data_IF_632315735259
#
_entry.id   IF_632315735259
#
_cell.length_a   1.000
_cell.length_b   1.000
_cell.length_c   1.000
_cell.angle_alpha   90.00
_cell.angle_beta   90.00
_cell.angle_gamma   90.00
#
_symmetry.space_group_name_H-M   'P 1'
#
loop_
_entity.id
_entity.type
_entity.pdbx_description
1 polymer ?
#
# COMPACT_ATOMS: atom_id res chain seq x y z
N UNK A 1 -5.41 48.99 60.47
CA UNK A 1 -5.26 48.14 60.48
C UNK A 1 -5.98 47.35 58.84
N UNK A 2 -4.69 46.37 59.12
CA UNK A 2 -4.76 45.28 58.02
C UNK A 2 -5.80 44.41 57.62
N UNK A 3 -6.25 44.30 56.37
CA UNK A 3 -6.84 43.41 56.31
C UNK A 3 -6.43 42.41 55.15
N UNK A 4 -5.74 41.33 55.06
CA UNK A 4 -5.31 40.53 54.25
C UNK A 4 -6.51 40.15 53.51
N UNK A 5 -6.10 39.88 52.46
CA UNK A 5 -7.18 38.87 51.28
C UNK A 5 -6.24 37.98 50.37
N UNK A 6 -6.07 37.05 50.95
CA UNK A 6 -5.43 35.96 50.24
C UNK A 6 -6.82 35.07 49.21
N UNK A 7 -6.54 35.27 47.69
CA UNK A 7 -6.88 35.07 47.20
C UNK A 7 -6.18 33.60 46.47
N UNK A 8 -7.12 32.62 46.59
CA UNK A 8 -6.65 31.22 46.07
C UNK A 8 -7.08 31.14 44.72
N UNK A 9 -5.93 30.90 43.76
CA UNK A 9 -5.91 30.57 43.00
C UNK A 9 -6.28 29.27 42.42
N UNK A 10 -7.92 29.45 41.71
CA UNK A 10 -8.64 27.86 41.40
C UNK A 10 -7.41 27.74 40.24
N UNK A 11 -7.18 26.53 39.76
CA UNK A 11 -6.11 25.66 38.67
C UNK A 11 -7.41 25.67 37.66
N UNK A 12 -7.64 25.81 36.57
CA UNK A 12 -7.86 25.98 35.15
C UNK A 12 -7.36 24.63 34.94
N UNK A 13 -8.54 23.69 34.97
CA UNK A 13 -8.52 22.31 34.41
C UNK A 13 -8.58 22.44 32.89
N UNK A 14 -7.04 21.89 32.41
CA UNK A 14 -6.30 21.80 31.11
C UNK A 14 -6.96 20.31 30.26
N UNK A 15 -8.32 20.04 30.32
CA UNK A 15 -9.23 19.40 29.76
C UNK A 15 -9.69 19.30 28.40
N UNK A 16 -9.27 20.13 27.69
CA UNK A 16 -10.16 19.96 26.81
C UNK A 16 -8.92 20.16 25.11
N UNK A 17 -8.06 19.58 24.90
CA UNK A 17 -6.70 19.64 23.84
C UNK A 17 -8.45 19.28 22.57
N UNK A 18 -9.21 19.30 22.39
CA UNK A 18 -9.59 18.81 21.24
C UNK A 18 -8.60 18.04 19.99
N UNK A 19 -8.67 16.78 19.84
CA UNK A 19 -8.05 16.02 19.29
C UNK A 19 -8.41 16.45 17.77
N UNK A 20 -7.05 17.26 17.01
CA UNK A 20 -7.52 17.74 16.03
C UNK A 20 -8.22 16.23 14.48
N UNK A 21 -8.97 16.80 13.88
CA UNK A 21 -9.61 15.51 13.02
C UNK A 21 -8.10 15.14 12.30
N UNK A 22 -8.10 13.70 12.42
CA UNK A 22 -6.98 12.62 11.83
C UNK A 22 -7.40 12.84 10.41
N UNK A 23 -5.96 13.01 9.64
CA UNK A 23 -6.03 13.16 8.23
C UNK A 23 -6.29 11.91 7.92
N UNK A 24 -7.59 11.25 7.25
CA UNK A 24 -7.10 10.44 6.55
C UNK A 24 -7.16 10.05 5.39
N UNK A 25 -6.82 11.14 4.32
CA UNK A 25 -6.31 11.14 2.96
C UNK A 25 -5.45 10.31 2.68
N UNK A 26 -4.99 9.06 1.96
CA UNK A 26 -3.89 8.53 1.91
C UNK A 26 -2.89 9.77 1.32
N UNK A 27 -0.98 9.40 1.60
CA UNK A 27 -0.31 10.28 0.86
C UNK A 27 0.42 9.74 0.33
N UNK A 28 1.01 10.47 -1.20
CA UNK A 28 1.26 10.35 -1.92
C UNK A 28 2.89 10.23 -1.57
N UNK A 29 4.01 9.33 -1.43
CA UNK A 29 5.48 9.50 -1.51
C UNK A 29 6.33 9.25 -2.68
N UNK A 30 7.39 9.86 -2.98
CA UNK A 30 8.48 9.67 -3.94
C UNK A 30 9.55 9.36 -3.02
N UNK A 31 10.43 8.02 -3.09
CA UNK A 31 11.47 7.73 -2.65
C UNK A 31 12.55 7.79 -4.15
N UNK A 32 13.12 8.69 -3.81
CA UNK A 32 14.27 8.93 -4.27
C UNK A 32 13.81 8.78 -6.36
N UNK A 33 14.04 7.81 -6.40
CA UNK A 33 13.74 7.51 -8.22
C UNK A 33 13.34 6.38 -8.36
N UNK A 34 13.67 5.43 -7.03
CA UNK A 34 13.00 3.87 -7.19
C UNK A 34 11.65 3.72 -7.03
N UNK A 35 10.99 4.28 -6.49
CA UNK A 35 9.66 3.89 -5.52
C UNK A 35 8.79 4.83 -5.32
N UNK A 36 7.39 5.03 -5.57
CA UNK A 36 6.59 5.69 -5.57
C UNK A 36 5.47 4.82 -4.14
N UNK A 37 4.67 5.29 -3.19
CA UNK A 37 4.05 5.00 -2.53
C UNK A 37 2.82 5.95 -2.19
N UNK A 38 1.77 4.99 -1.80
CA UNK A 38 0.53 5.56 -1.47
C UNK A 38 0.03 4.97 -0.17
N UNK A 39 0.48 5.37 1.01
CA UNK A 39 -0.04 5.11 2.55
C UNK A 39 -1.23 5.99 3.41
N UNK A 40 -2.01 5.50 4.04
CA UNK A 40 -2.75 6.16 4.80
C UNK A 40 -1.56 6.77 5.87
N UNK A 41 -2.02 7.76 6.84
CA UNK A 41 -1.37 8.60 7.81
C UNK A 41 -1.16 7.58 9.01
N UNK A 42 -0.18 7.54 9.66
CA UNK A 42 0.53 6.73 10.52
C UNK A 42 -1.24 6.37 11.32
N UNK A 43 -1.53 7.61 12.10
CA UNK A 43 -2.60 7.58 13.19
C UNK A 43 -3.94 6.88 12.67
N UNK A 44 -4.03 7.25 11.29
CA UNK A 44 -5.16 6.80 10.50
C UNK A 44 -5.12 5.10 10.21
N UNK A 45 -4.26 4.49 10.41
CA UNK A 45 -4.44 3.00 9.69
C UNK A 45 -4.44 2.59 11.42
N UNK A 46 -3.41 2.96 12.42
CA UNK A 46 -3.84 2.98 13.84
C UNK A 46 -5.13 2.68 14.33
N UNK A 47 -5.64 3.57 14.05
CA UNK A 47 -7.56 3.91 14.51
C UNK A 47 -8.24 3.15 13.93
N UNK A 48 -7.79 2.46 12.62
CA UNK A 48 -8.56 1.29 11.94
C UNK A 48 -8.77 0.14 12.38
N UNK A 49 -7.16 -0.37 12.55
CA UNK A 49 -7.17 -1.66 13.48
C UNK A 49 -7.52 -1.52 14.57
N UNK A 50 -7.66 -0.46 15.60
CA UNK A 50 -7.41 -0.80 16.77
C UNK A 50 -8.79 -1.97 17.67
N UNK A 51 -10.02 -1.36 16.94
CA UNK A 51 -11.09 -2.60 17.72
C UNK A 51 -10.87 -3.59 16.95
N UNK A 52 -10.45 -4.02 15.72
CA UNK A 52 -10.31 -5.24 15.04
C UNK A 52 -9.96 -6.23 15.13
N UNK A 53 -8.37 -5.91 15.38
CA UNK A 53 -7.39 -6.71 16.38
C UNK A 53 -7.48 -7.46 17.61
N UNK A 54 -7.37 -8.11 18.10
CA UNK A 54 -6.59 -8.70 19.22
C UNK A 54 -5.80 -7.81 20.11
N UNK A 55 -6.12 -7.25 20.98
CA UNK A 55 -5.04 -6.13 21.73
C UNK A 55 -3.96 -7.07 22.55
N UNK A 56 -3.75 -8.30 22.83
CA UNK A 56 -2.76 -8.96 22.99
C UNK A 56 -2.04 -9.31 22.17
N UNK A 57 -2.26 -9.41 20.86
CA UNK A 57 -1.45 -9.91 19.92
C UNK A 57 -0.53 -8.66 19.21
N UNK A 58 0.84 -9.35 19.07
CA UNK A 58 1.80 -8.30 17.97
C UNK A 58 2.04 -8.91 17.12
N UNK A 59 0.81 -9.63 16.00
CA UNK A 59 1.43 -10.06 14.88
C UNK A 59 0.07 -9.51 13.89
N UNK A 60 0.56 -9.08 12.74
CA UNK A 60 -0.12 -8.66 11.39
C UNK A 60 -0.35 -9.52 10.47
N UNK A 61 -1.85 -9.46 9.83
CA UNK A 61 -1.78 -10.48 9.03
C UNK A 61 -1.88 -9.55 7.90
N UNK A 62 -1.11 -9.72 6.61
CA UNK A 62 -1.31 -9.29 5.51
C UNK A 62 -1.78 -9.81 3.96
N UNK A 63 -2.59 -9.06 3.44
CA UNK A 63 -3.26 -9.52 2.22
C UNK A 63 -2.15 -8.90 0.96
N UNK A 64 -1.48 -9.28 0.70
CA UNK A 64 -0.71 -8.22 -0.25
C UNK A 64 -0.48 -8.89 -2.13
N UNK A 65 -0.96 -7.57 -3.29
CA UNK A 65 -1.29 -8.18 -4.21
C UNK A 65 -0.51 -7.88 -5.39
N UNK A 66 -0.11 -8.26 -6.54
CA UNK A 66 0.54 -7.28 -7.62
C UNK A 66 -1.25 -6.59 -8.22
N UNK A 67 -1.26 -6.17 -9.46
CA UNK A 67 -1.44 -5.06 -9.47
C UNK A 67 -2.28 -5.59 -11.07
N UNK A 68 -1.34 -5.17 -11.94
CA UNK A 68 -1.91 -5.34 -13.16
C UNK A 68 -1.85 -6.97 -13.54
N UNK A 69 -2.86 -7.10 -14.06
CA UNK A 69 -3.37 -8.91 -14.85
C UNK A 69 -3.53 -9.61 -13.28
N UNK A 70 -3.74 -9.09 -11.88
CA UNK A 70 -3.93 -9.75 -10.78
C UNK A 70 -4.55 -8.92 -10.14
N UNK A 71 -5.13 -8.27 -10.22
CA UNK A 71 -6.68 -7.48 -9.36
C UNK A 71 -7.01 -6.89 -10.46
N UNK A 72 -6.90 -6.03 -11.07
CA UNK A 72 -6.96 -5.30 -12.97
C UNK A 72 -6.82 -6.05 -14.17
N UNK A 73 -7.10 -5.50 -14.97
CA UNK A 73 -6.57 -5.80 -16.19
C UNK A 73 -7.02 -4.75 -17.07
N UNK A 74 -6.43 -4.43 -18.08
CA UNK A 74 -6.97 -3.26 -19.31
C UNK A 74 -8.82 -3.93 -20.22
N UNK A 75 -9.39 -2.48 -19.88
CA UNK A 75 -10.52 -2.28 -20.29
C UNK A 75 -10.75 -3.19 -21.94
N UNK A 76 -10.12 -3.54 -22.82
CA UNK A 76 -10.14 -4.19 -23.81
C UNK A 76 -9.06 -5.47 -24.19
N UNK A 77 -8.54 -5.99 -22.94
CA UNK A 77 -7.86 -6.86 -22.96
C UNK A 77 -6.38 -6.94 -23.52
N UNK A 78 -6.11 -5.98 -23.77
CA UNK A 78 -4.41 -5.70 -24.42
C UNK A 78 -3.41 -5.51 -23.28
N UNK A 79 -2.48 -5.76 -23.71
CA UNK A 79 -1.21 -5.81 -22.86
C UNK A 79 -1.16 -5.14 -22.19
N UNK A 80 -1.15 -3.87 -22.97
CA UNK A 80 -0.87 -1.98 -22.26
C UNK A 80 -1.66 -1.10 -22.39
N UNK A 81 -2.03 -0.80 -21.10
CA UNK A 81 -3.54 -0.05 -21.07
C UNK A 81 -3.36 1.68 -22.04
N UNK A 82 -3.99 2.04 -22.43
CA UNK A 82 -3.81 2.77 -23.26
C UNK A 82 -3.98 4.56 -22.11
N UNK A 83 -4.62 4.65 -21.21
CA UNK A 83 -4.16 5.73 -19.92
C UNK A 83 -4.79 5.27 -18.97
N UNK A 84 -4.62 6.16 -17.81
CA UNK A 84 -5.59 6.13 -16.22
C UNK A 84 -6.49 5.68 -16.18
N UNK A 85 -7.53 5.29 -16.79
CA UNK A 85 -8.61 5.27 -17.07
C UNK A 85 -9.23 3.88 -17.85
N UNK A 86 -8.09 3.17 -18.30
CA UNK A 86 -8.18 2.01 -19.20
C UNK A 86 -7.90 0.49 -18.54
N UNK A 87 -8.80 0.08 -17.81
CA UNK A 87 -8.52 -0.59 -16.52
C UNK A 87 -10.32 -1.41 -15.89
N UNK A 88 -10.67 -2.43 -15.84
CA UNK A 88 -11.57 -2.58 -14.93
C UNK A 88 -10.66 -3.99 -13.99
N UNK A 89 -11.62 -4.39 -12.87
CA UNK A 89 -11.30 -5.42 -11.95
C UNK A 89 -11.39 -6.84 -13.08
N UNK A 90 -10.37 -7.77 -13.00
CA UNK A 90 -10.18 -8.69 -13.68
C UNK A 90 -11.32 -9.22 -13.74
N UNK A 91 -11.85 -9.67 -12.77
CA UNK A 91 -12.99 -10.36 -13.47
C UNK A 91 -14.30 -10.17 -12.39
N UNK A 92 -15.44 -10.77 -12.31
CA UNK A 92 -16.51 -10.32 -11.37
C UNK A 92 -16.62 -10.61 -9.93
N UNK A 93 -15.40 -11.72 -9.60
CA UNK A 93 -14.85 -12.52 -8.18
C UNK A 93 -13.64 -12.10 -7.47
N UNK A 94 -13.60 -10.72 -8.35
CA UNK A 94 -12.20 -10.17 -7.08
C UNK A 94 -12.71 -9.27 -6.07
N UNK A 95 -13.82 -8.50 -5.99
CA UNK A 95 -14.50 -8.18 -5.16
C UNK A 95 -15.15 -8.53 -3.60
N UNK A 96 -15.91 -9.58 -4.14
CA UNK A 96 -16.22 -10.58 -3.56
C UNK A 96 -15.41 -11.17 -2.96
N UNK A 97 -14.37 -11.78 -3.32
CA UNK A 97 -13.48 -12.07 -2.32
C UNK A 97 -12.48 -11.71 -1.88
N UNK A 98 -11.95 -10.02 -2.56
CA UNK A 98 -11.68 -9.52 -1.31
C UNK A 98 -12.47 -9.18 0.06
N UNK A 99 -13.82 -9.23 -0.25
CA UNK A 99 -14.02 -8.65 1.24
C UNK A 99 -14.46 -10.26 1.93
N UNK A 100 -14.43 -11.30 1.19
CA UNK A 100 -14.44 -12.76 2.15
C UNK A 100 -13.13 -12.76 2.88
N UNK A 101 -11.84 -12.74 2.00
CA UNK A 101 -10.67 -13.04 2.65
C UNK A 101 -10.09 -12.34 3.20
N UNK A 102 -10.34 -10.17 2.89
CA UNK A 102 -9.79 -9.46 3.26
C UNK A 102 -9.99 -8.79 4.55
N UNK A 103 -11.31 -7.88 4.30
CA UNK A 103 -12.18 -6.93 4.92
C UNK A 103 -12.70 -7.67 6.20
N UNK A 104 -13.30 -9.01 5.62
CA UNK A 104 -14.00 -9.42 6.75
C UNK A 104 -13.28 -10.55 7.61
N UNK A 105 -11.65 -10.66 7.53
CA UNK A 105 -10.68 -10.92 7.96
C UNK A 105 -9.90 -9.81 8.89
N UNK A 106 -10.35 -8.56 8.40
CA UNK A 106 -9.63 -7.32 8.51
C UNK A 106 -7.94 -7.62 8.80
N UNK A 107 -7.45 -8.18 7.77
CA UNK A 107 -5.88 -8.07 6.42
C UNK A 107 -5.76 -6.94 6.59
N UNK A 108 -3.81 -6.92 6.64
CA UNK A 108 -3.67 -5.27 5.68
C UNK A 108 -3.93 -5.63 4.18
N UNK A 109 -4.54 -4.75 3.59
CA UNK A 109 -4.59 -4.87 1.99
C UNK A 109 -3.36 -3.98 1.56
N UNK A 110 -2.67 -4.86 0.76
CA UNK A 110 -1.28 -4.03 -0.10
C UNK A 110 -1.08 -4.59 -1.09
N UNK A 111 -0.98 -3.26 -2.37
CA UNK A 111 -0.27 -3.90 -3.41
C UNK A 111 0.95 -3.13 -3.98
N UNK A 112 1.74 -4.15 -4.10
CA UNK A 112 3.10 -4.52 -4.78
C UNK A 112 3.38 -4.57 -6.25
N UNK A 113 3.71 -3.33 -6.96
CA UNK A 113 3.63 -3.43 -8.48
C UNK A 113 4.94 -2.76 -9.14
N UNK A 114 5.01 -3.43 -10.07
CA UNK A 114 6.73 -3.28 -10.81
C UNK A 114 5.89 -1.87 -12.03
N UNK A 115 6.37 -1.05 -12.03
CA UNK A 115 6.11 -0.13 -12.97
C UNK A 115 6.88 0.38 -13.92
N UNK A 116 7.46 -0.54 -14.69
CA UNK A 116 8.99 0.42 -15.13
C UNK A 116 8.92 1.52 -16.75
N UNK A 117 7.62 1.75 -16.57
CA UNK A 117 7.42 2.69 -17.75
C UNK A 117 7.47 4.33 -17.22
N UNK A 118 7.21 4.01 -15.62
CA UNK A 118 6.95 5.14 -15.31
C UNK A 118 8.60 5.55 -13.99
N UNK A 119 9.28 6.75 -15.11
CA UNK A 119 10.48 7.20 -14.35
C UNK A 119 10.26 8.36 -13.50
N UNK A 120 10.49 8.82 -12.43
CA UNK A 120 10.72 9.52 -11.87
C UNK A 120 11.81 10.77 -11.98
N UNK A 121 11.70 11.89 -12.72
CA UNK A 121 13.19 12.88 -13.33
C UNK A 121 13.06 13.64 -12.38
N UNK A 122 11.92 13.77 -12.00
CA UNK A 122 12.42 15.60 -10.81
C UNK A 122 11.28 15.40 -9.62
N UNK A 123 11.80 16.26 -8.48
CA UNK A 123 10.54 16.44 -7.57
C UNK A 123 9.34 16.85 -8.09
N UNK A 124 9.23 17.66 -9.56
CA UNK A 124 7.94 17.76 -10.15
C UNK A 124 7.60 17.29 -10.75
N UNK A 125 8.07 15.87 -10.84
CA UNK A 125 7.33 14.40 -11.74
C UNK A 125 6.15 14.00 -11.36
N UNK A 126 5.53 14.47 -9.97
CA UNK A 126 3.91 14.32 -9.81
C UNK A 126 3.29 14.97 -10.70
N UNK A 127 3.82 15.56 -11.58
CA UNK A 127 2.89 16.41 -12.25
C UNK A 127 3.14 15.51 -13.85
N UNK A 128 4.19 14.99 -14.41
CA UNK A 128 3.94 14.30 -15.56
C UNK A 128 2.96 13.12 -15.84
N UNK A 129 2.80 12.67 -17.06
CA UNK A 129 1.70 12.25 -17.56
C UNK A 129 1.91 10.80 -17.12
N UNK A 130 3.03 10.28 -17.64
CA UNK A 130 3.42 8.57 -16.93
C UNK A 130 3.17 8.96 -15.33
N UNK A 131 3.21 9.96 -14.23
CA UNK A 131 3.11 9.66 -12.75
C UNK A 131 1.41 10.24 -12.71
N UNK A 132 1.14 11.20 -13.45
CA UNK A 132 -0.48 11.17 -13.53
C UNK A 132 -1.04 9.42 -13.50
N UNK A 133 -0.81 8.69 -14.80
CA UNK A 133 -1.31 7.57 -14.98
C UNK A 133 -1.23 6.71 -13.93
N UNK A 134 0.24 6.24 -13.21
CA UNK A 134 0.12 5.58 -11.91
C UNK A 134 -0.69 5.96 -10.79
N UNK A 135 -1.00 7.44 -10.57
CA UNK A 135 -1.27 7.79 -9.37
C UNK A 135 -2.85 7.52 -9.60
N UNK A 136 -3.57 7.70 -10.65
CA UNK A 136 -4.98 7.79 -11.14
C UNK A 136 -5.77 6.63 -10.52
N UNK A 137 -5.43 5.57 -10.97
CA UNK A 137 -5.39 4.40 -11.25
C UNK A 137 -5.39 3.03 -9.48
N UNK A 138 -4.59 3.89 -8.64
CA UNK A 138 -4.79 3.15 -6.99
C UNK A 138 -6.08 4.15 -6.49
N UNK A 139 -6.06 5.38 -7.23
CA UNK A 139 -7.05 6.47 -6.43
C UNK A 139 -8.69 5.62 -6.67
N UNK A 140 -8.77 5.50 -8.22
CA UNK A 140 -9.86 4.91 -8.82
C UNK A 140 -10.62 3.72 -7.91
N UNK A 141 -9.28 2.32 -7.90
CA UNK A 141 -9.71 1.57 -7.32
C UNK A 141 -9.90 1.35 -5.75
N UNK A 142 -9.29 2.43 -5.38
CA UNK A 142 -9.85 3.08 -3.69
C UNK A 142 -11.11 3.15 -3.76
N UNK A 143 -11.42 4.23 -4.20
CA UNK A 143 -12.79 4.69 -4.48
C UNK A 143 -13.93 3.32 -4.61
N UNK A 144 -13.36 2.84 -5.81
CA UNK A 144 -14.79 1.57 -6.04
C UNK A 144 -14.41 0.81 -4.64
N UNK A 145 -13.53 0.34 -3.77
CA UNK A 145 -13.90 -0.29 -2.56
C UNK A 145 -14.47 0.34 -1.92
N UNK A 146 -14.54 1.64 -1.82
CA UNK A 146 -15.29 2.61 -0.50
C UNK A 146 -16.64 2.53 -0.95
N UNK A 147 -16.82 3.06 -2.18
CA UNK A 147 -18.04 2.90 -2.43
C UNK A 147 -19.23 1.56 -2.56
N UNK A 148 -18.35 0.35 -2.70
CA UNK A 148 -19.04 -1.11 -2.30
C UNK A 148 -18.98 -1.68 -1.30
N UNK A 149 -17.93 -1.10 -0.23
CA UNK A 149 -17.92 -2.09 0.87
C UNK A 149 -17.51 -0.92 2.12
N UNK A 150 -17.66 0.38 2.02
CA UNK A 150 -17.22 1.37 3.32
C UNK A 150 -15.83 1.53 2.81
N UNK A 151 -14.99 2.63 3.53
CA UNK A 151 -13.75 3.15 3.70
C UNK A 151 -12.60 1.64 4.37
N UNK A 152 -11.67 0.99 3.23
CA UNK A 152 -10.79 0.26 3.93
C UNK A 152 -9.54 0.47 3.21
N UNK A 153 -8.59 0.77 3.93
CA UNK A 153 -7.29 1.54 3.76
C UNK A 153 -6.08 0.24 3.04
N UNK A 154 -6.24 0.89 1.83
CA UNK A 154 -5.45 0.20 0.71
C UNK A 154 -4.12 0.83 0.95
N UNK A 155 -3.10 0.04 1.25
CA UNK A 155 -1.75 0.32 0.86
C UNK A 155 -0.92 0.12 -0.03
N UNK A 156 -0.10 1.06 -0.86
CA UNK A 156 0.30 1.10 -2.22
C UNK A 156 2.07 0.92 -2.43
N UNK A 157 2.36 0.14 -2.49
CA UNK A 157 4.18 0.12 -3.24
C UNK A 157 4.23 0.19 -4.71
N UNK A 158 4.72 1.27 -5.43
CA UNK A 158 5.37 0.84 -6.63
C UNK A 158 6.52 0.92 -6.90
N UNK A 159 6.98 0.44 -7.75
CA UNK A 159 8.65 0.03 -8.14
C UNK A 159 8.79 0.87 -9.59
N UNK A 160 9.79 1.95 -9.49
CA UNK A 160 9.65 2.70 -10.90
C UNK A 160 10.64 2.26 -11.81
N UNK A 161 10.80 2.61 -13.02
CA UNK A 161 11.62 2.30 -13.54
C UNK A 161 12.74 3.57 -13.28
N UNK A 162 14.23 2.91 -13.93
CA UNK A 162 15.11 3.93 -13.77
C UNK A 162 15.40 5.24 -14.70
N UNK A 163 15.64 6.41 -14.04
CA UNK A 163 15.57 7.45 -15.03
C UNK A 163 17.14 7.21 -15.75
N UNK A 164 16.86 7.50 -17.35
CA UNK A 164 17.44 7.64 -18.38
C UNK A 164 18.19 8.83 -18.27
N UNK A 165 18.05 9.87 -18.25
CA UNK A 165 18.70 11.54 -18.15
C UNK A 165 17.36 11.98 -16.66
N UNK A 166 18.16 13.04 -16.28
CA UNK A 166 17.25 14.07 -15.41
C UNK A 166 18.40 14.71 -14.06
N UNK A 167 18.14 15.75 -13.79
CA UNK A 167 18.89 16.93 -12.57
C UNK A 167 18.53 15.81 -11.12
N UNK A 168 17.79 15.01 -11.21
CA UNK A 168 16.70 14.57 -9.48
C UNK A 168 18.13 13.80 -9.12
N UNK A 169 18.52 13.62 -7.65
CA UNK A 169 18.88 12.84 -7.11
C UNK A 169 18.74 11.23 -7.46
N UNK A 170 19.43 10.29 -8.63
CA UNK A 170 18.97 9.09 -8.74
C UNK A 170 19.32 8.11 -7.43
N UNK A 171 18.77 7.28 -7.45
CA UNK A 171 18.55 6.15 -6.27
C UNK A 171 19.67 5.28 -7.15
N UNK A 172 20.50 4.67 -6.35
CA UNK A 172 21.62 3.78 -6.68
C UNK A 172 21.00 2.93 -7.94
N UNK A 173 21.93 1.70 -8.53
CA UNK A 173 21.94 0.83 -9.22
C UNK A 173 20.91 -0.17 -8.53
N UNK A 174 21.68 -0.62 -7.76
CA UNK A 174 21.26 -1.40 -6.41
C UNK A 174 19.91 -1.12 -5.45
N UNK A 175 20.00 0.17 -5.42
CA UNK A 175 18.36 0.56 -4.57
C UNK A 175 17.43 0.17 -5.81
N UNK A 176 17.26 0.52 -6.71
CA UNK A 176 16.26 0.27 -7.87
C UNK A 176 16.33 -1.11 -8.01
N UNK A 177 17.31 -1.86 -7.96
CA UNK A 177 17.04 -3.58 -8.25
C UNK A 177 16.28 -3.85 -6.85
N UNK A 178 17.39 -3.80 -5.60
CA UNK A 178 16.42 -4.40 -4.65
C UNK A 178 14.88 -3.86 -4.14
N UNK A 179 14.48 -2.97 -4.54
CA UNK A 179 12.69 -2.36 -4.69
C UNK A 179 12.37 -2.75 -5.56
N UNK A 180 12.25 -3.42 -6.43
CA UNK A 180 12.15 -4.26 -7.59
C UNK A 180 11.66 -5.62 -7.29
N UNK A 181 10.26 -6.15 -7.98
CA UNK A 181 10.14 -7.11 -7.63
C UNK A 181 10.84 -8.48 -8.96
N UNK A 182 11.89 -9.85 -8.37
CA UNK A 182 11.13 -10.62 -7.54
C UNK A 182 12.10 -9.94 -6.09
N UNK A 183 12.78 -8.42 -5.95
CA UNK A 183 13.34 -8.44 -5.32
C UNK A 183 12.37 -8.13 -3.64
N UNK A 184 13.05 -8.26 -2.17
CA UNK A 184 11.74 -8.01 -1.22
C UNK A 184 11.81 -6.68 -0.38
N UNK A 185 12.45 -5.54 -1.35
CA UNK A 185 13.00 -4.27 -0.84
C UNK A 185 11.60 -3.09 -0.53
N UNK A 186 10.55 -3.64 -1.42
CA UNK A 186 9.37 -2.77 -1.25
C UNK A 186 8.54 -3.38 0.32
N UNK A 187 8.76 -4.88 0.11
CA UNK A 187 8.42 -5.75 1.47
C UNK A 187 8.71 -4.82 2.91
N UNK A 188 10.32 -4.86 2.43
CA UNK A 188 11.02 -4.35 3.97
C UNK A 188 10.41 -3.33 4.39
N UNK A 189 10.16 -2.44 2.81
CA UNK A 189 9.38 -0.87 3.61
C UNK A 189 8.06 -0.97 4.27
N UNK A 190 7.25 -1.67 4.00
CA UNK A 190 5.89 -2.31 4.22
C UNK A 190 6.13 -2.69 5.70
N UNK A 191 7.08 -3.52 6.22
CA UNK A 191 7.43 -3.54 7.67
C UNK A 191 8.14 -2.54 8.65
N UNK A 192 8.27 -1.65 7.94
CA UNK A 192 9.11 -0.60 8.57
C UNK A 192 7.71 0.08 8.56
N UNK A 193 7.09 0.40 7.33
CA UNK A 193 5.58 1.34 8.00
C UNK A 193 4.76 1.12 8.76
N UNK A 194 4.48 -0.13 8.72
CA UNK A 194 3.95 -0.94 9.68
C UNK A 194 4.30 -1.14 11.31
N UNK A 195 5.87 -1.36 11.13
CA UNK A 195 5.82 -1.14 13.06
C UNK A 195 6.22 0.83 13.15
N UNK A 196 6.26 1.67 12.57
CA UNK A 196 6.04 3.19 12.53
C UNK A 196 4.86 3.39 13.05
N UNK A 197 3.27 2.25 12.68
CA UNK A 197 2.07 2.46 12.82
C UNK A 197 1.76 2.37 14.38
N UNK A 198 2.11 0.65 14.71
CA UNK A 198 1.60 -0.01 15.53
C UNK A 198 2.63 -0.29 16.64
N UNK A 199 4.11 0.01 16.56
CA UNK A 199 5.15 0.24 17.29
C UNK A 199 6.15 -1.13 16.92
N UNK A 200 7.47 -0.60 17.84
CA UNK A 200 8.64 -1.87 16.78
C UNK A 200 8.14 -3.69 17.07
N UNK A 201 7.71 -3.84 18.26
CA UNK A 201 6.96 -5.23 19.17
C UNK A 201 6.41 -5.64 17.84
N UNK A 202 5.42 -4.70 16.94
CA UNK A 202 4.77 -5.89 15.74
C UNK A 202 5.18 -6.06 14.97
N UNK A 203 5.28 -7.58 14.32
CA UNK A 203 5.59 -8.01 13.18
C UNK A 203 4.19 -8.97 12.45
N UNK A 204 4.68 -8.80 11.02
CA UNK A 204 3.63 -9.68 10.33
C UNK A 204 3.94 -10.80 10.03
N UNK A 205 2.68 -11.42 10.68
CA UNK A 205 2.72 -13.28 10.37
C UNK A 205 2.79 -13.33 8.90
N UNK A 206 4.28 -14.03 8.78
CA UNK A 206 4.65 -14.80 7.54
C UNK A 206 3.30 -16.09 7.20
N UNK A 207 3.24 -16.89 8.20
CA UNK A 207 2.62 -18.11 7.55
C UNK A 207 0.84 -17.88 7.88
N UNK A 208 0.32 -16.44 8.03
CA UNK A 208 -1.08 -16.43 7.91
C UNK A 208 -1.11 -14.97 6.87
N UNK A 209 0.02 -14.44 6.34
CA UNK A 209 -0.23 -13.72 5.16
C UNK A 209 0.36 -13.86 4.12
N UNK A 210 0.13 -13.43 2.98
CA UNK A 210 0.27 -14.19 1.43
C UNK A 210 0.80 -13.01 0.35
N UNK A 211 1.03 -13.86 -0.59
CA UNK A 211 1.00 -12.32 -1.67
C UNK A 211 0.42 -13.68 -2.87
N UNK A 212 -0.41 -12.62 -3.90
CA UNK A 212 -0.57 -13.01 -4.95
C UNK A 212 -0.93 -12.27 -6.15
N UNK A 213 -0.12 -12.89 -7.28
CA UNK A 213 0.19 -12.14 -8.31
C UNK A 213 0.40 -13.52 -9.53
N UNK A 214 0.31 -12.58 -10.97
CA UNK A 214 0.31 -13.62 -12.13
C UNK A 214 1.93 -14.13 -12.67
N UNK A 215 2.92 -13.26 -12.17
CA UNK A 215 4.47 -13.98 -12.62
C UNK A 215 4.45 -14.50 -11.73
N UNK A 216 4.58 -16.10 -12.13
CA UNK A 216 4.39 -17.05 -11.72
C UNK A 216 6.06 -18.40 -12.27
N UNK A 217 6.28 -17.30 -13.61
CA UNK A 217 7.18 -18.07 -13.93
C UNK A 217 6.63 -19.66 -14.96
N UNK A 218 5.08 -19.90 -15.22
CA UNK A 218 4.56 -21.03 -15.83
C UNK A 218 4.75 -20.88 -17.15
N UNK A 219 4.64 -22.01 -17.98
CA UNK A 219 4.35 -21.63 -19.43
C UNK A 219 3.54 -20.87 -19.88
N UNK A 220 4.11 -19.58 -20.45
CA UNK A 220 2.82 -18.49 -21.11
C UNK A 220 3.19 -17.50 -19.97
N UNK A 221 3.95 -17.58 -18.94
CA UNK A 221 4.19 -16.30 -17.86
C UNK A 221 5.88 -15.19 -18.40
N UNK A 222 5.58 -13.82 -18.50
CA UNK A 222 6.58 -12.99 -18.67
C UNK A 222 7.46 -13.69 -17.79
N UNK A 223 7.77 -13.77 -16.75
CA UNK A 223 8.57 -13.55 -15.48
C UNK A 223 7.83 -14.52 -14.57
N UNK A 224 9.34 -15.17 -13.31
CA UNK A 224 8.44 -15.36 -12.05
C UNK A 224 8.54 -14.27 -11.25
N UNK A 225 8.62 -13.21 -11.28
CA UNK A 225 8.74 -12.34 -10.80
C UNK A 225 7.97 -11.94 -9.12
N UNK A 226 6.38 -12.47 -9.62
CA UNK A 226 5.54 -12.50 -7.95
C UNK A 226 5.96 -13.52 -7.37
N UNK A 227 6.02 -15.07 -7.53
CA UNK A 227 6.50 -15.91 -6.84
C UNK A 227 7.62 -15.79 -6.11
N UNK A 228 8.88 -14.87 -6.62
CA UNK A 228 9.93 -14.82 -6.36
C UNK A 228 10.13 -13.74 -5.27
N UNK A 229 9.43 -13.07 -5.44
CA UNK A 229 8.77 -11.67 -4.78
C UNK A 229 8.53 -12.46 -2.75
N UNK A 230 7.28 -13.27 -3.20
CA UNK A 230 6.64 -13.95 -2.17
C UNK A 230 7.91 -15.06 -1.37
N UNK A 231 8.37 -15.95 -2.31
CA UNK A 231 9.58 -16.21 -1.76
C UNK A 231 10.41 -15.97 -0.71
N UNK A 232 11.05 -14.09 -1.44
CA UNK A 232 12.26 -13.37 -0.48
C UNK A 232 11.73 -12.96 0.25
N UNK A 233 10.18 -12.80 0.12
CA UNK A 233 9.80 -11.94 1.36
C UNK A 233 9.20 -12.82 2.87
N UNK A 234 9.32 -14.75 2.34
CA UNK A 234 8.61 -15.44 3.44
C UNK A 234 7.58 -15.81 3.59
N UNK A 235 6.66 -15.61 2.75
CA UNK A 235 5.22 -15.70 2.94
C UNK A 235 4.86 -16.65 1.42
N UNK A 236 3.37 -17.57 1.69
CA UNK A 236 2.39 -18.31 0.33
C UNK A 236 2.40 -17.27 -0.24
N UNK A 237 2.23 -17.90 -1.70
CA UNK A 237 1.90 -17.80 -2.61
C UNK A 237 1.24 -18.07 -3.68
N UNK A 238 0.03 -16.88 -4.07
CA UNK A 238 -0.93 -17.67 -5.03
C UNK A 238 -0.75 -16.94 -5.75
N UNK A 239 -1.65 -17.98 -7.33
CA UNK A 239 -1.96 -17.60 -8.67
C UNK A 239 -3.67 -16.50 -8.69
N UNK A 240 -3.39 -15.79 -9.10
CA UNK A 240 -5.12 -15.29 -9.39
C UNK A 240 -5.93 -16.26 -9.58
N UNK A 241 -5.76 -17.23 -10.57
CA UNK A 241 -6.71 -18.37 -10.59
C UNK A 241 -7.15 -18.84 -9.76
N UNK A 242 -6.31 -19.34 -8.88
CA UNK A 242 -6.55 -20.33 -7.50
C UNK A 242 -7.03 -19.25 -6.18
N UNK A 243 -6.61 -18.22 -5.96
CA UNK A 243 -7.30 -17.05 -5.07
C UNK A 243 -8.46 -16.84 -5.20
N UNK A 244 -8.74 -16.21 -6.43
CA UNK A 244 -10.06 -15.65 -7.09
C UNK A 244 -10.63 -16.83 -7.47
N UNK A 245 -10.96 -18.48 -7.63
CA UNK A 245 -11.59 -19.36 -8.02
C UNK A 245 -12.14 -18.87 -9.90
N UNK A 246 -11.26 -18.86 -10.85
CA UNK A 246 -11.10 -18.11 -12.28
C UNK A 246 -11.53 -19.79 -12.73
#
# INVERSE_FOLDING_TARGET
ENKDSTKTAESEDVSDIAELPTRTTPIWKIHGSHMVTRLPPINSLKSFYKDKWDPESTFIRVAAFDMDDTLICTSLGIKFGRGPHDWKWRNREVLPVLEKKVFRENRVLVIFTNQSSVSVTEQRALVSRLYKNLTVKPGFMAASLDAQYGHYPMLFFASTGKPRKGVYPRSSDETHFSHRKPESGMWSELERYLKRCFGPQYEIDKEQSYFVGDAAGRDGDHLAADKGFAENAGVPFYVPEDYFGL
#
